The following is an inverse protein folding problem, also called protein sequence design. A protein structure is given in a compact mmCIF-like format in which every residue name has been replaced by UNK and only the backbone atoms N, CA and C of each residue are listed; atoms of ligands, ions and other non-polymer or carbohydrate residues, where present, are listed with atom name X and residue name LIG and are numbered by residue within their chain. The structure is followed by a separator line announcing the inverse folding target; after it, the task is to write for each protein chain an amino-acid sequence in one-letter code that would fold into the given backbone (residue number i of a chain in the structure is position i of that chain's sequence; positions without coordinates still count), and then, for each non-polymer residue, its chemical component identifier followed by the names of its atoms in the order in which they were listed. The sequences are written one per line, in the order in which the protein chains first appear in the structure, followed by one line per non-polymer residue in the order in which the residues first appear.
data_IF_278528282531
#
_entry.id   IF_278528282531
#
_cell.length_a   1.000
_cell.length_b   1.000
_cell.length_c   1.000
_cell.angle_alpha   90.00
_cell.angle_beta   90.00
_cell.angle_gamma   90.00
#
_symmetry.space_group_name_H-M   'P 1'
#
loop_
_entity.id
_entity.type
_entity.pdbx_description
1 polymer ?
#
# COMPACT_ATOMS: atom_id res chain seq x y z
N UNK A 1 0.98 -12.00 -9.42
CA UNK A 1 2.30 -10.87 -8.89
C UNK A 1 3.28 -11.13 -8.00
N UNK A 2 4.53 -11.03 -8.63
CA UNK A 2 5.22 -11.05 -7.78
C UNK A 2 5.73 -10.01 -6.71
N UNK A 3 6.17 -10.56 -5.34
CA UNK A 3 6.47 -9.40 -4.51
C UNK A 3 7.08 -8.24 -4.92
N UNK A 4 8.36 -8.40 -5.92
CA UNK A 4 8.86 -7.20 -6.01
C UNK A 4 7.98 -6.28 -7.16
N UNK A 5 7.30 -6.89 -7.81
CA UNK A 5 6.65 -6.21 -8.75
C UNK A 5 5.76 -5.23 -7.79
N UNK A 6 4.90 -6.17 -6.91
CA UNK A 6 4.11 -5.61 -5.72
C UNK A 6 5.04 -4.46 -5.19
N UNK A 7 5.93 -4.11 -4.47
CA UNK A 7 6.81 -3.05 -3.95
C UNK A 7 6.70 -2.31 -4.66
N UNK A 8 7.37 -2.50 -5.87
CA UNK A 8 7.90 -1.55 -7.23
C UNK A 8 6.51 -0.72 -7.47
N UNK A 9 5.18 -1.38 -7.38
CA UNK A 9 4.06 -0.77 -7.85
C UNK A 9 3.38 0.60 -6.59
N UNK A 10 3.79 -0.29 -5.59
CA UNK A 10 3.10 0.60 -4.49
C UNK A 10 4.27 1.82 -3.93
N UNK A 11 5.56 1.75 -3.87
CA UNK A 11 6.28 2.92 -4.38
C UNK A 11 6.48 4.18 -5.05
N UNK A 12 5.97 3.28 -6.34
CA UNK A 12 5.71 4.44 -7.67
C UNK A 12 4.23 5.37 -7.06
N UNK A 13 3.56 4.70 -7.33
CA UNK A 13 2.10 5.57 -6.45
C UNK A 13 2.18 6.56 -5.08
N UNK A 14 3.53 5.91 -4.42
CA UNK A 14 3.11 6.87 -3.37
C UNK A 14 4.08 7.75 -3.77
N UNK A 15 5.09 7.63 -4.40
CA UNK A 15 6.19 8.74 -4.84
C UNK A 15 5.77 9.41 -5.69
N UNK A 16 4.28 9.03 -6.60
CA UNK A 16 3.79 9.96 -7.88
C UNK A 16 3.04 10.43 -7.35
N UNK A 17 1.63 10.07 -6.81
CA UNK A 17 0.25 10.19 -5.91
C UNK A 17 0.36 10.91 -5.20
N UNK A 18 1.37 10.71 -4.05
CA UNK A 18 1.31 10.77 -2.51
C UNK A 18 2.37 12.02 -2.42
N UNK A 19 3.35 12.14 -3.38
CA UNK A 19 4.34 12.85 -3.08
C UNK A 19 5.25 12.68 -2.10
N UNK A 20 5.66 10.91 -1.88
CA UNK A 20 6.60 10.51 -0.56
C UNK A 20 7.50 10.30 -1.41
N UNK A 21 8.47 10.98 0.14
CA UNK A 21 10.26 10.89 -0.26
C UNK A 21 10.71 9.23 -0.44
N UNK A 22 10.98 8.74 -2.02
CA UNK A 22 11.60 7.90 -2.39
C UNK A 22 12.66 7.01 -0.52
N UNK A 23 13.24 7.96 -0.26
CA UNK A 23 14.11 7.40 0.68
C UNK A 23 13.27 6.96 2.22
N UNK A 24 12.52 7.68 2.48
CA UNK A 24 11.56 7.23 3.13
C UNK A 24 11.02 6.24 3.25
N UNK A 25 10.32 5.29 2.33
CA UNK A 25 9.96 4.16 2.12
C UNK A 25 11.16 3.19 2.30
N UNK A 26 10.96 2.98 3.99
CA UNK A 26 11.47 1.70 3.91
C UNK A 26 10.93 0.75 4.90
N UNK A 27 10.94 -0.46 4.67
CA UNK A 27 10.06 -1.70 5.05
C UNK A 27 9.58 -1.38 6.93
N UNK A 28 10.49 -1.13 7.34
CA UNK A 28 10.44 -1.26 9.12
C UNK A 28 9.98 0.37 9.61
N UNK A 29 9.25 1.14 8.78
CA UNK A 29 9.00 2.41 8.95
C UNK A 29 7.85 2.31 8.87
N UNK A 30 7.09 3.55 10.60
CA UNK A 30 5.91 2.89 10.20
C UNK A 30 4.99 3.80 9.18
N UNK A 31 4.01 3.19 8.12
CA UNK A 31 2.91 3.72 7.43
C UNK A 31 2.78 5.54 7.42
N UNK A 32 2.26 5.13 8.40
CA UNK A 32 0.78 6.29 8.85
C UNK A 32 2.09 7.67 9.43
N UNK A 33 3.12 7.53 10.14
CA UNK A 33 4.11 8.21 10.41
C UNK A 33 4.86 8.74 9.02
N UNK A 34 4.84 8.18 8.19
CA UNK A 34 5.67 8.24 7.20
C UNK A 34 5.01 8.98 6.26
N UNK A 35 3.60 8.96 6.09
CA UNK A 35 2.59 8.78 4.59
C UNK A 35 2.21 9.97 5.28
N UNK A 36 2.19 10.64 6.61
CA UNK A 36 1.36 11.95 7.55
C UNK A 36 -0.45 11.79 6.51
N UNK A 37 -0.63 10.70 6.64
CA UNK A 37 -2.16 11.07 6.36
C UNK A 37 -3.43 11.05 6.54
N UNK A 38 -4.13 12.28 6.12
CA UNK A 38 -5.37 11.87 6.92
C UNK A 38 -6.70 11.15 6.44
N UNK A 39 -7.75 11.13 7.11
CA UNK A 39 -8.89 10.24 6.40
C UNK A 39 -8.89 10.33 5.38
N UNK A 40 -8.73 11.61 4.52
CA UNK A 40 -9.22 11.89 3.07
C UNK A 40 -8.29 11.46 2.42
N UNK A 41 -7.02 11.26 2.62
CA UNK A 41 -5.79 10.89 2.00
C UNK A 41 -5.98 9.07 1.74
N UNK A 42 -6.34 8.67 2.54
CA UNK A 42 -6.52 7.21 2.98
C UNK A 42 -7.89 6.39 2.05
N UNK A 43 -8.78 7.13 1.62
CA UNK A 43 -9.33 6.86 0.54
C UNK A 43 -8.91 6.54 -0.46
N UNK A 44 -8.52 8.31 -0.86
CA UNK A 44 -7.29 8.40 -2.01
C UNK A 44 -6.42 7.13 -1.75
N UNK A 45 -6.16 6.74 -1.10
CA UNK A 45 -5.11 5.42 -1.13
C UNK A 45 -5.80 3.97 -1.39
N UNK A 46 -6.77 4.13 -0.97
CA UNK A 46 -7.65 2.68 -1.27
C UNK A 46 -8.29 2.87 -2.80
N UNK A 47 -8.28 3.63 -3.31
CA UNK A 47 -8.83 3.95 -4.74
C UNK A 47 -7.83 3.65 -5.54
N UNK A 48 -6.67 4.52 -5.46
CA UNK A 48 -5.34 4.20 -5.80
C UNK A 48 -4.57 2.64 -5.97
N UNK A 49 -4.94 1.50 -4.83
CA UNK A 49 -4.88 0.48 -4.82
C UNK A 49 -5.49 -0.45 -5.45
N UNK A 50 -6.96 0.10 -5.32
CA UNK A 50 -7.56 -0.83 -6.30
C UNK A 50 -7.66 -0.87 -7.99
N UNK A 51 -7.23 0.50 -8.32
CA UNK A 51 -6.95 0.95 -10.02
C UNK A 51 -5.56 -0.05 -10.05
N UNK A 52 -4.61 0.01 -9.39
CA UNK A 52 -3.30 -0.99 -9.84
C UNK A 52 -3.62 -2.16 -9.53
N UNK A 53 -4.46 -3.14 -8.60
CA UNK A 53 -4.29 -4.46 -8.35
C UNK A 53 -5.50 -4.91 -8.41
N UNK A 54 -6.87 -4.31 -8.62
CA UNK A 54 -7.83 -4.65 -9.05
C UNK A 54 -8.54 -5.67 -7.85
N UNK A 55 -8.31 -4.76 -6.19
CA UNK A 55 -8.92 -5.59 -5.54
C UNK A 55 -9.20 -4.39 -4.12
N UNK A 56 -10.49 -4.79 -3.52
CA UNK A 56 -10.83 -3.53 -2.87
C UNK A 56 -9.73 -3.47 -1.64
N UNK A 57 -9.85 -2.81 -1.32
CA UNK A 57 -8.95 -2.23 0.36
C UNK A 57 -10.46 -1.68 1.56
N UNK A 58 -10.57 -2.27 2.59
CA UNK A 58 -11.29 -1.85 3.05
C UNK A 58 -10.49 -0.76 4.33
N UNK A 59 -11.44 0.28 4.50
CA UNK A 59 -10.21 1.10 5.37
C UNK A 59 -10.21 0.65 6.85
N UNK A 60 -10.28 -0.10 7.56
CA UNK A 60 -10.17 -0.53 8.74
C UNK A 60 -9.23 -2.08 8.88
N UNK A 61 -9.09 -2.03 7.36
CA UNK A 61 -7.54 -2.93 7.45
C UNK A 61 -6.66 -2.20 7.58
N UNK A 62 -6.40 -0.93 7.39
CA UNK A 62 -4.99 -0.05 7.52
C UNK A 62 -5.32 -0.05 8.99
N UNK A 63 -5.68 -0.31 9.85
CA UNK A 63 -5.80 -0.55 11.42
C UNK A 63 -4.90 -1.63 11.80
N UNK A 64 -4.70 -2.90 10.93
CA UNK A 64 -3.73 -3.88 11.60
C UNK A 64 -2.32 -3.40 10.20
N UNK A 65 -2.05 -2.74 9.41
CA UNK A 65 -1.27 -2.17 9.22
C UNK A 65 -0.42 -1.18 9.72
N UNK A 66 0.91 -1.43 10.43
CA UNK A 66 1.66 -0.21 11.10
C UNK A 66 2.99 -0.28 10.06
N UNK A 67 3.32 -1.40 9.25
CA UNK A 67 4.68 -0.27 8.92
C UNK A 67 4.66 -0.70 7.06
N UNK A 68 5.34 -0.24 6.52
CA UNK A 68 5.41 -0.04 5.16
C UNK A 68 5.63 -2.13 4.50
N UNK A 69 6.64 -3.02 5.82
CA UNK A 69 6.09 -4.00 5.45
C UNK A 69 4.73 -4.42 5.14
N UNK A 70 4.48 -4.71 6.57
CA UNK A 70 2.87 -4.89 6.50
C UNK A 70 2.19 -4.86 5.56
N UNK A 71 2.07 -3.36 5.01
CA UNK A 71 1.13 -3.24 3.73
C UNK A 71 2.07 -4.26 2.59
N UNK A 72 2.83 -4.42 2.22
CA UNK A 72 3.46 -5.14 1.29
C UNK A 72 3.02 -6.66 1.38
N UNK A 73 2.80 -6.82 2.30
CA UNK A 73 2.28 -8.53 2.38
C UNK A 73 0.57 -8.72 3.00
N UNK A 74 0.34 -7.38 3.11
CA UNK A 74 -0.98 -7.36 3.28
C UNK A 74 -1.42 -7.56 1.50
N UNK A 75 -0.78 -6.79 0.80
CA UNK A 75 -1.45 -6.37 -1.18
C UNK A 75 -0.98 -7.94 -1.46
N UNK A 76 0.32 -8.05 -1.40
CA UNK A 76 -0.04 -9.90 -1.63
C UNK A 76 -0.18 -10.57 -1.26
N UNK A 77 -0.67 -10.85 0.15
CA UNK A 77 -1.85 -11.79 -0.04
C UNK A 77 -3.44 -11.68 -0.67
N UNK A 78 -3.46 -10.51 -0.90
CA UNK A 78 -4.80 -10.24 -1.80
C UNK A 78 -4.87 -10.68 -3.20
N UNK A 79 -3.52 -10.11 -3.68
CA UNK A 79 -3.55 -10.32 -4.87
C UNK A 79 -3.21 -11.98 -5.42
N UNK A 80 -2.22 -12.24 -4.40
CA UNK A 80 -2.32 -14.15 -4.31
C UNK A 80 -3.54 -14.68 -4.33
N UNK A 81 -4.36 -14.57 -2.92
CA UNK A 81 -5.63 -14.84 -3.20
C UNK A 81 -6.26 -14.87 -4.65
N UNK A 82 -6.41 -14.05 -4.65
CA UNK A 82 -7.00 -13.56 -6.53
C UNK A 82 -7.08 -14.84 -7.44
N UNK A 83 -5.35 -15.09 -7.46
CA UNK A 83 -4.99 -15.69 -8.46
C UNK A 83 -5.04 -17.46 -8.28
N UNK A 84 -5.25 -17.30 -6.42
CA UNK A 84 -5.50 -18.92 -6.81
C UNK A 84 -6.19 -19.71 -6.68
N UNK A 85 -7.39 -19.03 -7.47
CA UNK A 85 -8.96 -19.57 -7.97
C UNK A 85 -8.96 -20.06 -9.09
#
# INVERSE_FOLDING_TARGET
MEKLEIVGKINQFLVEEFEVEPGKIVPESNLRETLELDSLDYIDLVVVIESNFGFKVKPEDFLSIATFQDFYDYVERQVGEKVSV
#
